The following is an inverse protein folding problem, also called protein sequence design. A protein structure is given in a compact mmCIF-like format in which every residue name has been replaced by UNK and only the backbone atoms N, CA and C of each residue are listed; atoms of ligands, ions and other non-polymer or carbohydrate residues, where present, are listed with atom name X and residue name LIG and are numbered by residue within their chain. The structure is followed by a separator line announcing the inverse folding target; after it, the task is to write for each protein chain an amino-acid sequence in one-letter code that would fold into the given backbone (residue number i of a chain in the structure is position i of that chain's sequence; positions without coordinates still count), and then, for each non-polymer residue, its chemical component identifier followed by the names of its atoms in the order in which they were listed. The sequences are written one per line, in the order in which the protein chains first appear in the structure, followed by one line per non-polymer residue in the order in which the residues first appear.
data_IF_268312840549
#
_entry.id   IF_268312840549
#
_cell.length_a   1.000
_cell.length_b   1.000
_cell.length_c   1.000
_cell.angle_alpha   90.00
_cell.angle_beta   90.00
_cell.angle_gamma   90.00
#
_symmetry.space_group_name_H-M   'P 1'
#
loop_
_entity.id
_entity.type
_entity.pdbx_description
1 polymer ?
#
# COMPACT_ATOMS: atom_id res chain seq x y z
N UNK A 1 -31.05 7.66 -19.43
CA UNK A 1 -30.23 7.00 -20.80
C UNK A 1 -30.71 7.30 -22.13
N UNK A 2 -30.65 8.62 -22.20
CA UNK A 2 -31.18 9.29 -22.90
C UNK A 2 -30.81 9.09 -24.91
N UNK A 3 -29.77 8.25 -24.54
CA UNK A 3 -29.72 7.74 -26.13
C UNK A 3 -29.23 6.21 -26.53
N UNK A 4 -28.97 5.72 -25.24
CA UNK A 4 -29.09 4.22 -25.72
C UNK A 4 -27.51 3.89 -25.81
N UNK A 5 -26.56 4.59 -25.17
CA UNK A 5 -25.09 4.55 -25.15
C UNK A 5 -24.39 3.85 -24.23
N UNK A 6 -23.49 2.99 -24.19
CA UNK A 6 -23.26 1.95 -22.78
C UNK A 6 -22.22 2.73 -21.94
N UNK A 7 -22.60 3.04 -20.46
CA UNK A 7 -21.72 3.64 -19.91
C UNK A 7 -20.24 2.82 -19.10
N UNK A 8 -19.14 2.70 -19.68
CA UNK A 8 -18.38 2.36 -18.88
C UNK A 8 -17.53 3.31 -17.97
N UNK A 9 -17.47 2.72 -16.73
CA UNK A 9 -16.44 3.88 -15.79
C UNK A 9 -15.07 2.73 -15.27
N UNK A 10 -13.95 3.27 -15.49
CA UNK A 10 -12.52 2.69 -15.16
C UNK A 10 -12.42 3.81 -13.74
N UNK A 11 -12.25 2.56 -12.52
CA UNK A 11 -11.95 3.29 -11.21
C UNK A 11 -10.80 2.62 -11.23
N UNK A 12 -9.88 1.67 -11.88
CA UNK A 12 -8.65 2.10 -11.94
C UNK A 12 -8.37 1.40 -10.56
N UNK A 13 -9.04 1.82 -9.60
CA UNK A 13 -8.27 1.45 -7.76
C UNK A 13 -8.18 0.43 -7.45
N UNK A 14 -9.67 -0.27 -7.28
CA UNK A 14 -10.31 -1.78 -6.87
C UNK A 14 -10.79 -1.92 -5.69
N UNK A 15 -11.30 -0.69 -5.39
CA UNK A 15 -11.23 -0.48 -4.12
C UNK A 15 -13.04 -0.92 -3.74
N UNK A 16 -12.72 -2.42 -2.99
CA UNK A 16 -13.98 -2.69 -2.48
C UNK A 16 -14.93 -2.68 -1.54
N UNK A 17 -14.00 -2.27 -0.64
CA UNK A 17 -14.65 -1.82 0.72
C UNK A 17 -15.31 -0.28 1.00
N UNK A 18 -16.07 0.51 1.93
CA UNK A 18 -16.11 1.67 1.86
C UNK A 18 -14.92 2.19 2.82
N UNK A 19 -14.36 3.25 2.18
CA UNK A 19 -13.46 3.81 3.26
C UNK A 19 -13.31 5.47 3.87
N UNK A 20 -14.66 5.34 3.29
CA UNK A 20 -15.32 6.79 3.92
C UNK A 20 -15.23 6.57 5.53
N UNK A 21 -15.60 5.44 6.22
CA UNK A 21 -15.21 5.71 7.63
C UNK A 21 -14.20 5.26 8.37
N UNK A 22 -13.14 5.32 7.62
CA UNK A 22 -11.48 5.70 7.90
C UNK A 22 -11.14 6.63 7.72
N UNK A 23 -12.23 8.21 7.02
CA UNK A 23 -12.00 9.42 6.76
C UNK A 23 -11.30 9.50 5.35
N UNK A 24 -11.13 8.46 4.30
CA UNK A 24 -10.86 8.91 3.14
C UNK A 24 -12.04 8.76 2.22
N UNK A 25 -12.23 10.01 1.67
CA UNK A 25 -13.57 10.05 0.72
C UNK A 25 -13.64 10.16 -0.80
N UNK A 26 -12.00 10.27 -0.97
CA UNK A 26 -12.24 10.47 -2.53
C UNK A 26 -12.21 9.44 -3.66
N UNK A 27 -12.10 8.18 -2.85
CA UNK A 27 -12.02 6.85 -3.61
C UNK A 27 -13.50 6.22 -3.16
N UNK A 28 -14.19 6.34 -4.15
CA UNK A 28 -15.57 5.04 -4.52
C UNK A 28 -15.60 3.63 -4.34
N UNK A 29 -15.92 3.15 -2.97
CA UNK A 29 -15.94 1.07 -4.24
C UNK A 29 -16.81 1.13 -4.88
N UNK A 30 -16.24 -0.03 -5.58
CA UNK A 30 -16.76 -0.89 -6.67
C UNK A 30 -18.13 -0.66 -6.68
N UNK A 31 -18.68 -1.39 -5.32
CA UNK A 31 -20.34 -1.33 -5.28
C UNK A 31 -21.06 -0.48 -5.32
N UNK A 32 -20.63 0.79 -4.82
CA UNK A 32 -21.19 2.16 -5.16
C UNK A 32 -21.46 2.41 -6.71
N UNK A 33 -20.15 2.68 -7.31
CA UNK A 33 -20.33 2.43 -8.87
C UNK A 33 -20.87 1.74 -9.51
N UNK A 34 -21.22 0.55 -9.32
CA UNK A 34 -22.39 -0.65 -10.15
C UNK A 34 -23.80 0.18 -9.90
N UNK A 35 -23.63 0.49 -8.34
CA UNK A 35 -25.15 1.05 -7.94
C UNK A 35 -25.84 2.20 -8.53
N UNK A 36 -24.83 2.90 -9.30
CA UNK A 36 -24.61 4.22 -10.47
C UNK A 36 -25.60 3.76 -11.62
N UNK A 37 -25.45 2.63 -11.86
CA UNK A 37 -26.09 1.79 -13.02
C UNK A 37 -25.16 2.05 -14.05
N UNK A 38 -24.07 2.39 -14.36
CA UNK A 38 -22.98 2.39 -15.09
C UNK A 38 -23.29 0.48 -15.84
N UNK A 39 -22.98 0.34 -17.37
CA UNK A 39 -23.30 -0.49 -17.57
C UNK A 39 -21.76 -1.49 -17.49
N UNK A 40 -20.54 -1.05 -17.53
CA UNK A 40 -19.25 -1.74 -16.99
C UNK A 40 -18.49 -1.11 -15.89
N UNK A 41 -17.64 -1.82 -15.34
CA UNK A 41 -17.06 -0.91 -14.25
C UNK A 41 -15.51 -1.95 -14.56
N UNK A 42 -14.05 -1.06 -15.03
CA UNK A 42 -13.15 -1.59 -15.00
C UNK A 42 -12.30 -1.34 -13.63
N UNK A 43 -11.54 -2.30 -13.15
CA UNK A 43 -10.11 -1.86 -12.50
C UNK A 43 -8.98 -2.65 -12.11
N UNK A 44 -8.02 -2.16 -11.22
CA UNK A 44 -6.94 -3.16 -11.45
C UNK A 44 -6.96 -4.30 -9.86
N UNK A 45 -6.33 -5.30 -10.07
CA UNK A 45 -6.57 -6.34 -8.87
C UNK A 45 -5.17 -5.79 -7.78
N UNK A 46 -4.53 -5.08 -8.40
CA UNK A 46 -2.52 -5.00 -7.83
C UNK A 46 -2.81 -3.77 -6.78
N UNK A 47 -3.86 -2.91 -7.01
CA UNK A 47 -3.92 -1.65 -6.55
C UNK A 47 -4.55 -1.72 -4.92
N UNK A 48 -5.60 -1.02 -4.89
CA UNK A 48 -6.11 -1.20 -3.27
C UNK A 48 -6.60 -2.38 -2.87
N UNK A 49 -7.17 -3.05 -3.83
CA UNK A 49 -7.92 -4.30 -3.75
C UNK A 49 -7.08 -5.30 -3.09
N UNK A 50 -5.29 -5.29 -3.47
CA UNK A 50 -4.55 -5.94 -2.63
C UNK A 50 -4.10 -7.64 -3.20
N UNK A 51 -4.72 -7.81 -4.77
CA UNK A 51 -4.41 -8.65 -5.04
C UNK A 51 -3.58 -9.20 -5.83
N UNK A 52 -3.23 -9.97 -7.11
CA UNK A 52 -2.40 -10.12 -8.51
C UNK A 52 -2.43 -8.69 -9.42
N UNK A 53 -1.57 -8.69 -10.40
CA UNK A 53 -1.88 -7.55 -11.31
C UNK A 53 -2.64 -8.44 -12.12
N UNK A 54 -3.59 -8.06 -12.40
CA UNK A 54 -5.13 -8.17 -13.22
C UNK A 54 -6.23 -7.02 -13.62
N UNK A 55 -6.47 -6.77 -14.82
CA UNK A 55 -7.75 -6.37 -14.68
C UNK A 55 -9.41 -6.77 -14.83
N UNK A 56 -10.38 -6.56 -13.99
CA UNK A 56 -11.28 -7.30 -13.29
C UNK A 56 -12.49 -6.27 -14.37
N UNK A 57 -13.18 -6.86 -14.44
CA UNK A 57 -14.75 -5.88 -15.73
C UNK A 57 -15.48 -6.51 -15.08
N UNK A 58 -16.35 -5.87 -14.12
CA UNK A 58 -17.72 -6.07 -14.01
C UNK A 58 -19.17 -5.25 -14.36
N UNK A 59 -20.08 -5.56 -14.76
CA UNK A 59 -21.53 -5.19 -15.33
C UNK A 59 -22.48 -5.90 -15.81
N UNK A 60 -23.50 -5.02 -16.76
CA UNK A 60 -24.31 -6.03 -17.01
C UNK A 60 -23.99 -7.05 -18.12
N UNK A 61 -24.43 -8.33 -17.79
CA UNK A 61 -24.41 -9.23 -18.38
C UNK A 61 -24.04 -9.65 -19.81
N UNK A 62 -25.05 -8.78 -20.86
CA UNK A 62 -24.89 -9.12 -21.88
C UNK A 62 -23.27 -8.62 -22.64
N UNK A 63 -23.11 -6.97 -21.70
CA UNK A 63 -21.76 -6.64 -22.52
C UNK A 63 -20.98 -7.32 -21.87
N UNK A 64 -20.59 -8.43 -20.63
CA UNK A 64 -19.68 -9.41 -20.21
C UNK A 64 -19.39 -10.63 -21.08
N UNK A 65 -20.82 -10.90 -21.91
CA UNK A 65 -20.87 -12.03 -22.15
C UNK A 65 -20.49 -12.04 -24.04
N UNK A 66 -20.22 -10.91 -24.43
CA UNK A 66 -19.72 -10.15 -25.66
C UNK A 66 -18.45 -9.94 -25.43
N UNK A 67 -17.52 -9.87 -24.11
CA UNK A 67 -15.97 -9.08 -24.13
C UNK A 67 -15.87 -11.21 -24.15
N UNK A 68 -16.70 -11.87 -23.37
CA UNK A 68 -15.59 -13.05 -23.61
C UNK A 68 -15.81 -13.88 -24.58
N UNK A 69 -16.77 -13.54 -25.27
CA UNK A 69 -16.75 -14.19 -26.98
C UNK A 69 -15.61 -13.26 -27.65
N UNK A 70 -14.82 -12.80 -27.11
CA UNK A 70 -14.11 -11.66 -28.34
C UNK A 70 -13.12 -12.55 -28.23
N UNK A 71 -12.00 -12.50 -29.06
CA UNK A 71 -10.91 -13.45 -29.64
C UNK A 71 -9.19 -13.08 -28.53
N UNK A 72 -9.46 -11.10 -28.28
CA UNK A 72 -8.67 -10.94 -27.51
C UNK A 72 -8.33 -11.35 -26.51
N UNK A 73 -9.84 -11.79 -25.62
CA UNK A 73 -9.68 -11.89 -24.18
C UNK A 73 -9.13 -12.86 -24.00
N UNK A 74 -8.88 -14.04 -25.26
CA UNK A 74 -8.07 -15.34 -24.96
C UNK A 74 -6.79 -14.80 -24.99
N UNK A 75 -6.49 -13.72 -25.69
CA UNK A 75 -5.16 -13.15 -25.63
C UNK A 75 -4.63 -12.43 -24.20
N UNK A 76 -5.18 -11.66 -23.93
CA UNK A 76 -4.99 -10.98 -22.85
C UNK A 76 -5.70 -11.58 -20.97
N UNK A 77 -6.44 -12.53 -21.38
CA UNK A 77 -6.53 -13.65 -20.07
C UNK A 77 -5.48 -13.51 -19.29
N UNK A 78 -5.72 -13.56 -17.98
CA UNK A 78 -4.57 -14.02 -16.61
C UNK A 78 -4.28 -15.65 -16.53
N UNK A 79 -3.19 -15.90 -16.34
CA UNK A 79 -2.71 -17.64 -16.36
C UNK A 79 -3.61 -18.07 -14.86
N UNK A 80 -3.58 -19.29 -14.68
CA UNK A 80 -4.76 -20.04 -13.64
C UNK A 80 -3.85 -20.17 -12.06
N UNK A 81 -2.54 -19.84 -12.23
CA UNK A 81 -1.81 -19.21 -11.01
C UNK A 81 -2.24 -17.69 -10.43
N UNK A 82 -2.27 -16.84 -11.25
CA UNK A 82 -2.85 -15.25 -10.85
C UNK A 82 -4.09 -15.67 -10.80
N UNK A 83 -5.62 -16.65 -11.20
CA UNK A 83 -6.18 -16.24 -10.95
C UNK A 83 -7.04 -16.83 -9.95
N UNK A 84 -5.53 -18.01 -9.47
CA UNK A 84 -5.87 -18.97 -7.90
C UNK A 84 -5.56 -17.88 -6.86
N UNK A 85 -4.58 -16.89 -7.32
CA UNK A 85 -3.97 -15.89 -6.04
C UNK A 85 -5.19 -14.33 -6.20
N UNK A 86 -5.61 -14.75 -7.28
CA UNK A 86 -7.05 -13.27 -7.46
C UNK A 86 -8.37 -13.71 -6.36
N UNK A 87 -8.61 -15.52 -6.27
CA UNK A 87 -9.88 -16.05 -6.07
C UNK A 87 -9.36 -15.89 -4.46
N UNK A 88 -8.34 -16.29 -3.97
CA UNK A 88 -7.74 -16.31 -2.46
C UNK A 88 -8.33 -14.69 -2.09
N UNK A 89 -7.87 -13.87 -2.84
CA UNK A 89 -7.85 -12.09 -2.20
C UNK A 89 -8.77 -12.38 -2.09
N UNK A 90 -10.24 -12.36 -3.41
CA UNK A 90 -11.45 -12.24 -3.10
C UNK A 90 -12.40 -12.74 -2.32
N UNK A 91 -11.74 -14.06 -1.85
CA UNK A 91 -12.40 -14.98 -0.41
C UNK A 91 -11.90 -13.94 0.70
N UNK A 92 -11.03 -13.53 1.15
CA UNK A 92 -11.03 -12.31 2.34
C UNK A 92 -12.23 -11.34 2.29
N UNK A 93 -12.47 -11.06 1.23
CA UNK A 93 -13.76 -9.92 1.04
C UNK A 93 -15.00 -10.14 1.42
N UNK A 94 -15.67 -11.64 1.53
CA UNK A 94 -16.38 -11.91 1.97
C UNK A 94 -16.98 -11.26 3.29
N UNK A 95 -15.59 -11.19 3.80
CA UNK A 95 -15.75 -10.82 5.33
C UNK A 95 -14.93 -9.80 5.47
N UNK A 96 -15.64 -8.21 5.63
CA UNK A 96 -15.01 -7.12 5.28
C UNK A 96 -13.95 -6.92 6.49
N UNK A 97 -14.54 -7.30 7.92
CA UNK A 97 -12.88 -7.15 9.00
C UNK A 97 -11.85 -7.92 8.71
N UNK A 98 -11.81 -9.32 8.11
CA UNK A 98 -11.13 -10.09 8.21
C UNK A 98 -10.24 -9.53 6.52
N UNK A 99 -10.71 -9.01 5.49
CA UNK A 99 -10.33 -8.27 4.70
C UNK A 99 -9.33 -7.36 5.12
N UNK A 100 -9.33 -6.48 5.88
CA UNK A 100 -8.85 -5.28 6.38
C UNK A 100 -7.68 -6.09 7.76
N UNK A 101 -7.58 -6.84 8.09
CA UNK A 101 -6.63 -7.61 8.93
C UNK A 101 -5.84 -8.31 7.97
N UNK A 102 -6.24 -9.10 6.63
CA UNK A 102 -5.53 -10.28 6.19
C UNK A 102 -4.76 -9.33 4.92
N UNK A 103 -5.37 -8.50 4.19
CA UNK A 103 -4.81 -7.91 3.00
C UNK A 103 -3.59 -6.98 3.43
N UNK A 104 -2.62 -6.88 3.02
CA UNK A 104 -1.39 -5.85 3.39
C UNK A 104 -1.83 -4.73 3.05
N UNK A 105 -1.99 -4.49 2.08
CA UNK A 105 -2.46 -2.94 1.66
C UNK A 105 -3.64 -2.38 2.23
N UNK A 106 -4.44 -2.97 2.33
CA UNK A 106 -5.83 -2.45 3.64
C UNK A 106 -5.16 -2.10 5.38
N UNK A 107 -4.63 -3.23 5.32
CA UNK A 107 -4.03 -3.67 6.68
C UNK A 107 -3.38 -1.86 7.14
N UNK A 108 -1.88 -1.47 5.96
CA UNK A 108 -1.77 -0.47 6.31
C UNK A 108 -2.39 0.92 5.92
N UNK A 109 -2.91 0.83 4.95
CA UNK A 109 -3.68 1.73 4.75
C UNK A 109 -4.64 2.58 5.60
N UNK A 110 -5.25 1.69 6.33
CA UNK A 110 -6.37 1.57 7.53
C UNK A 110 -6.15 1.97 8.85
N UNK A 111 -4.62 1.77 9.13
CA UNK A 111 -3.79 1.64 10.47
C UNK A 111 -4.18 2.79 11.27
N UNK A 112 -4.45 2.49 12.59
CA UNK A 112 -4.90 4.00 13.38
C UNK A 112 -4.05 5.12 13.29
N UNK A 113 -4.16 5.92 13.70
CA UNK A 113 -2.62 6.69 13.78
C UNK A 113 -1.77 6.29 15.26
N UNK A 114 -2.61 6.07 16.32
CA UNK A 114 -2.17 5.55 17.78
C UNK A 114 -1.51 4.48 17.47
N UNK A 115 -2.09 3.29 16.51
CA UNK A 115 -1.09 2.31 16.31
C UNK A 115 0.10 2.61 16.03
N UNK A 116 0.48 3.56 14.83
CA UNK A 116 1.52 3.97 14.24
C UNK A 116 2.37 4.38 15.09
N UNK A 117 2.41 5.83 16.27
CA UNK A 117 2.81 6.09 16.95
C UNK A 117 3.41 5.10 17.23
N UNK A 118 2.52 4.38 18.12
CA UNK A 118 2.89 3.62 19.08
C UNK A 118 4.51 2.60 18.92
N UNK A 119 4.25 2.28 17.04
CA UNK A 119 5.26 1.28 16.60
C UNK A 119 6.35 2.48 16.59
N UNK A 120 6.35 3.25 15.96
CA UNK A 120 7.57 4.75 15.88
C UNK A 120 7.99 4.87 17.23
N UNK A 121 7.47 4.99 18.22
CA UNK A 121 7.99 4.66 19.34
C UNK A 121 8.86 3.69 19.82
N UNK A 122 8.27 2.07 19.48
CA UNK A 122 9.18 1.45 19.69
C UNK A 122 10.36 1.09 19.12
N UNK A 123 10.22 1.43 17.28
CA UNK A 123 11.56 1.37 16.98
C UNK A 123 12.58 2.28 17.31
N UNK A 124 12.26 3.75 17.62
CA UNK A 124 12.74 4.97 18.15
C UNK A 124 13.63 4.38 19.10
N UNK A 125 12.71 4.42 20.27
CA UNK A 125 13.41 3.70 21.56
C UNK A 125 14.45 2.35 21.50
N UNK A 126 14.29 0.85 20.29
CA UNK A 126 15.29 0.39 19.94
C UNK A 126 16.44 0.91 19.35
N UNK A 127 16.21 1.71 18.53
CA UNK A 127 17.75 2.94 17.73
C UNK A 127 17.80 3.51 18.58
N UNK A 128 17.66 3.98 19.75
CA UNK A 128 18.54 5.01 20.57
C UNK A 128 18.93 4.14 21.96
N UNK A 129 18.99 3.05 22.08
CA UNK A 129 19.36 1.54 22.29
C UNK A 129 20.85 1.56 21.83
N UNK A 130 20.83 1.00 20.60
CA UNK A 130 21.47 0.27 19.80
C UNK A 130 22.67 1.57 19.27
N UNK A 131 21.86 2.74 18.28
CA UNK A 131 23.30 3.95 18.44
C UNK A 131 23.01 4.90 18.95
N UNK A 132 24.10 5.55 19.55
CA UNK A 132 24.41 6.57 20.44
C UNK A 132 24.54 8.04 20.37
N UNK A 133 25.32 8.12 18.65
CA UNK A 133 25.93 8.85 18.22
C UNK A 133 24.76 9.45 16.45
N UNK A 134 23.65 9.09 17.15
CA UNK A 134 22.99 9.38 15.92
C UNK A 134 21.48 10.07 16.63
N UNK A 135 21.24 11.37 15.88
CA UNK A 135 19.85 11.92 16.43
C UNK A 135 18.46 11.27 15.93
N UNK A 136 18.14 10.60 16.83
CA UNK A 136 16.93 9.98 16.70
C UNK A 136 15.34 10.12 17.31
N UNK A 137 14.37 10.83 16.89
CA UNK A 137 13.34 11.37 17.01
C UNK A 137 12.22 10.66 16.19
N UNK A 138 10.83 10.46 16.99
CA UNK A 138 9.44 10.32 16.50
C UNK A 138 8.90 11.60 16.07
N UNK A 139 8.48 11.93 14.32
CA UNK A 139 8.07 12.87 14.72
C UNK A 139 6.35 12.36 13.44
N UNK A 140 5.42 13.37 13.49
CA UNK A 140 4.43 13.61 12.52
C UNK A 140 4.83 13.96 11.06
N UNK A 141 4.34 13.24 9.91
CA UNK A 141 4.46 13.05 8.79
C UNK A 141 3.55 12.80 8.26
N UNK A 142 3.02 12.57 6.54
CA UNK A 142 2.36 12.34 5.54
C UNK A 142 2.79 10.63 5.01
N UNK A 143 2.24 9.64 4.79
CA UNK A 143 1.94 8.82 3.83
C UNK A 143 1.54 9.15 2.67
N UNK A 144 2.17 8.51 1.74
CA UNK A 144 0.88 8.46 0.04
C UNK A 144 0.82 7.11 -0.13
N UNK A 145 -0.04 6.56 -0.91
CA UNK A 145 -0.38 5.01 -1.56
C UNK A 145 0.40 5.72 -3.28
N UNK A 146 1.14 4.51 -3.44
CA UNK A 146 1.61 4.37 -4.48
C UNK A 146 0.77 3.68 -5.76
N UNK A 147 1.06 3.87 -6.87
CA UNK A 147 0.78 3.41 -8.42
C UNK A 147 -0.45 3.98 -8.62
N UNK A 148 -0.45 5.01 -8.22
CA UNK A 148 -1.75 6.04 -8.79
C UNK A 148 -3.08 5.45 -7.90
N UNK A 149 -3.00 4.85 -6.65
CA UNK A 149 -4.25 4.59 -6.18
C UNK A 149 -3.72 5.44 -4.74
N UNK A 150 -5.38 6.42 -4.69
CA UNK A 150 -5.25 7.86 -3.79
C UNK A 150 -4.37 9.49 -3.92
N UNK A 151 -3.99 9.29 -5.61
CA UNK A 151 -3.25 10.55 -5.74
C UNK A 151 -3.05 11.42 -4.77
N UNK A 152 -4.46 11.94 -4.39
CA UNK A 152 -4.64 13.46 -3.98
C UNK A 152 -4.87 13.14 -2.07
N UNK A 153 -4.36 11.99 -1.19
CA UNK A 153 -4.74 11.34 -0.45
C UNK A 153 -3.41 11.81 0.49
N UNK A 154 -3.38 12.20 1.41
CA UNK A 154 -2.11 12.37 2.29
C UNK A 154 -2.49 11.37 3.77
N UNK A 155 -1.87 10.44 3.68
CA UNK A 155 -2.32 9.90 4.98
C UNK A 155 -1.56 10.00 6.59
N UNK A 156 -2.35 10.78 7.59
CA UNK A 156 -1.62 11.42 8.49
C UNK A 156 -0.70 10.01 9.03
N UNK A 157 0.61 9.97 9.67
CA UNK A 157 1.64 9.29 9.65
C UNK A 157 2.47 9.64 11.20
N UNK A 158 3.08 8.47 11.68
CA UNK A 158 3.99 8.69 12.40
C UNK A 158 5.44 7.96 12.24
N UNK A 159 6.62 9.00 11.68
CA UNK A 159 7.91 8.24 11.36
C UNK A 159 9.29 8.52 12.72
N UNK A 160 10.12 7.51 12.01
CA UNK A 160 11.12 7.88 12.98
C UNK A 160 12.40 8.41 11.89
N UNK A 161 12.57 9.73 12.37
CA UNK A 161 13.62 10.72 12.03
C UNK A 161 15.28 10.04 12.45
N UNK A 162 15.89 9.42 11.83
CA UNK A 162 17.71 9.58 11.60
C UNK A 162 18.54 10.64 11.33
N UNK A 163 19.04 11.09 12.23
CA UNK A 163 20.34 12.23 11.90
C UNK A 163 21.54 11.24 12.30
N UNK A 164 22.51 10.76 11.46
CA UNK A 164 23.83 10.75 11.95
C UNK A 164 24.49 11.47 11.08
N UNK A 165 25.73 11.97 12.06
CA UNK A 165 26.89 12.75 11.62
C UNK A 165 27.88 12.13 10.70
N UNK A 166 27.69 10.85 10.52
CA UNK A 166 28.52 10.33 9.50
C UNK A 166 27.69 8.58 9.49
N UNK A 167 27.63 8.31 8.23
CA UNK A 167 27.74 9.09 7.02
C UNK A 167 27.07 9.94 6.67
N UNK A 168 27.33 10.54 5.44
CA UNK A 168 26.01 11.36 5.26
C UNK A 168 24.82 10.93 4.66
N UNK A 169 23.54 11.05 4.85
CA UNK A 169 22.13 10.70 4.75
C UNK A 169 22.16 10.21 3.27
N UNK A 170 22.58 10.39 2.41
CA UNK A 170 22.42 10.09 1.04
C UNK A 170 23.38 8.43 0.71
N UNK A 171 24.26 8.30 1.36
CA UNK A 171 25.20 7.59 1.71
C UNK A 171 24.41 6.33 2.41
N UNK A 172 23.85 6.68 3.62
CA UNK A 172 22.98 6.16 4.53
C UNK A 172 22.00 5.59 4.06
N UNK A 173 21.12 6.16 3.10
CA UNK A 173 19.73 5.48 2.32
C UNK A 173 20.39 4.15 1.71
N UNK A 174 21.50 4.32 0.83
CA UNK A 174 22.40 3.87 0.25
C UNK A 174 22.76 2.44 0.69
N UNK A 175 23.37 2.89 1.70
CA UNK A 175 24.34 1.52 2.29
C UNK A 175 22.65 0.40 3.05
N UNK A 176 21.39 1.08 3.36
CA UNK A 176 20.37 0.27 3.71
C UNK A 176 19.69 0.00 2.57
N UNK A 177 19.49 0.53 1.21
CA UNK A 177 19.25 -0.02 0.07
C UNK A 177 19.56 -1.54 -0.72
N UNK A 178 21.25 -1.39 -0.78
CA UNK A 178 22.18 -2.11 -1.07
C UNK A 178 22.39 -3.15 0.37
N UNK A 179 21.99 -2.91 1.37
CA UNK A 179 22.00 -4.32 2.30
C UNK A 179 21.16 -5.59 2.17
N UNK A 180 21.86 -6.54 3.08
CA UNK A 180 20.88 -7.72 2.97
C UNK A 180 20.23 -8.13 4.23
N UNK A 181 19.02 -8.03 4.34
CA UNK A 181 17.81 -7.65 3.54
C UNK A 181 17.94 -6.43 2.95
N UNK A 182 17.57 -5.72 2.11
CA UNK A 182 17.50 -4.42 1.63
C UNK A 182 16.11 -3.10 2.19
N UNK A 183 16.55 -2.51 2.93
CA UNK A 183 15.32 -1.28 3.24
C UNK A 183 15.69 -0.04 3.12
N UNK A 184 14.35 0.12 2.39
CA UNK A 184 13.43 1.45 1.60
C UNK A 184 13.75 2.44 2.67
N UNK A 185 13.96 3.53 2.58
CA UNK A 185 13.96 4.59 3.16
C UNK A 185 13.75 6.03 2.53
N UNK A 186 12.91 6.86 2.84
CA UNK A 186 13.04 8.94 2.69
C UNK A 186 14.16 9.04 3.18
N UNK A 187 14.11 10.39 2.12
CA UNK A 187 15.00 11.25 2.81
C UNK A 187 14.23 12.24 3.05
N UNK A 188 14.28 13.88 4.09
CA UNK A 188 13.66 14.61 4.44
C UNK A 188 14.98 15.42 5.17
N UNK A 189 14.58 16.54 4.87
CA UNK A 189 15.66 17.36 6.01
C UNK A 189 16.90 17.24 6.45
N UNK A 190 17.62 16.57 5.55
CA UNK A 190 19.19 15.95 5.59
C UNK A 190 18.59 14.50 7.14
N UNK A 191 17.64 14.14 6.57
CA UNK A 191 17.14 12.98 7.93
C UNK A 191 17.12 11.38 7.34
N UNK A 192 17.04 10.78 7.37
CA UNK A 192 16.67 9.37 7.14
C UNK A 192 15.43 8.71 7.94
N UNK A 193 14.52 8.94 7.11
CA UNK A 193 12.72 9.05 7.68
C UNK A 193 12.42 7.47 7.19
N UNK A 194 12.32 7.09 8.29
CA UNK A 194 11.23 5.06 8.33
C UNK A 194 9.90 5.49 8.97
N UNK A 195 8.83 5.28 7.97
CA UNK A 195 7.77 5.40 8.01
C UNK A 195 7.32 4.00 8.91
N UNK A 196 6.28 4.04 10.16
CA UNK A 196 5.81 2.83 11.23
C UNK A 196 4.99 2.47 10.42
N UNK A 197 3.76 3.37 9.92
CA UNK A 197 3.08 2.68 8.98
C UNK A 197 3.11 1.59 8.25
N UNK A 198 4.01 1.10 7.49
CA UNK A 198 4.84 -0.30 6.69
C UNK A 198 5.86 -1.12 7.23
N UNK A 199 6.13 -1.16 8.61
CA UNK A 199 7.13 -1.67 9.40
C UNK A 199 6.19 -2.99 10.50
N UNK A 200 6.74 -3.97 10.18
CA UNK A 200 5.69 -4.84 10.43
C UNK A 200 6.66 -4.91 11.57
N UNK A 201 5.76 -5.82 12.90
CA UNK A 201 6.70 -5.94 14.43
C UNK A 201 7.68 -6.95 14.16
N UNK A 202 7.79 -7.78 13.47
CA UNK A 202 9.01 -9.10 12.96
C UNK A 202 9.76 -8.30 12.65
N UNK A 203 9.73 -7.33 11.93
CA UNK A 203 10.50 -6.82 10.89
C UNK A 203 11.58 -5.41 11.92
N UNK A 204 11.09 -5.38 12.61
CA UNK A 204 11.77 -3.95 14.00
C UNK A 204 12.87 -4.63 14.24
N UNK A 205 13.39 -5.56 14.49
CA UNK A 205 15.18 -6.45 14.77
C UNK A 205 15.42 -5.75 13.45
N UNK A 206 15.42 -6.24 12.18
CA UNK A 206 16.28 -6.76 11.28
C UNK A 206 15.77 -5.36 10.58
N UNK A 207 15.36 -3.99 10.71
CA UNK A 207 15.46 -2.90 10.77
C UNK A 207 16.17 -2.35 11.24
N UNK A 208 16.63 -2.33 12.52
CA UNK A 208 17.31 -1.63 13.77
C UNK A 208 18.43 -2.28 13.80
N UNK A 209 19.30 -3.45 13.14
CA UNK A 209 20.46 -4.22 12.93
C UNK A 209 20.89 -3.47 11.69
N UNK A 210 20.22 -2.98 10.49
CA UNK A 210 20.41 -2.34 9.53
C UNK A 210 21.22 -1.49 9.32
N UNK A 211 19.99 -0.70 10.19
CA UNK A 211 20.01 1.24 9.99
C UNK A 211 21.70 1.14 11.06
N UNK A 212 21.88 0.09 12.37
CA UNK A 212 22.93 0.00 13.00
C UNK A 212 24.62 -0.33 11.99
N UNK A 213 23.98 -1.07 11.22
CA UNK A 213 25.32 -1.73 10.68
C UNK A 213 25.27 -0.46 9.52
N UNK A 214 24.45 0.32 8.49
CA UNK A 214 24.49 1.45 7.88
C UNK A 214 25.16 2.26 8.16
N UNK A 215 24.83 2.53 9.72
CA UNK A 215 26.09 3.94 10.31
C UNK A 215 27.21 3.00 10.65
N UNK A 216 27.54 2.49 11.40
CA UNK A 216 28.78 1.94 11.72
C UNK A 216 29.55 1.34 11.12
N UNK A 217 29.54 1.16 9.25
CA UNK A 217 29.91 0.28 8.50
C UNK A 217 30.27 -1.36 9.00
N UNK A 218 30.27 -1.54 9.95
CA UNK A 218 30.44 -3.26 10.35
C UNK A 218 29.86 -4.11 8.89
N UNK A 219 30.97 -4.49 8.04
CA UNK A 219 30.52 -5.48 7.13
C UNK A 219 29.63 -7.03 7.49
#
# INVERSE_FOLDING_TARGET
RKHYIPVMFDLGSGCLIDLKPFGIHDEPAVKEIVKTGVDLTTFSGDKLLGGQQGGVIVGNREYIEKLQKNPMTRALRIDKLTLAGFEATLMEYIDEEKAIENIPTLRMLLKKPEEIEKRANKIATRLRREIKDARIKVVTDSSRAGGGSLPEEDLPTYVVSVKAAEPSVNELEERLRMGKPPIITRIKEDSLIIDARTVRDRDIEILVKGVKAAIFKDA
#
